data_IF_086993533966
#
_entry.id   IF_086993533966
#
_cell.length_a   1.000
_cell.length_b   1.000
_cell.length_c   1.000
_cell.angle_alpha   90.00
_cell.angle_beta   90.00
_cell.angle_gamma   90.00
#
_symmetry.space_group_name_H-M   'P 1'
#
loop_
_entity.id
_entity.type
_entity.pdbx_description
1 polymer ?
#
# COMPACT_ATOMS: atom_id res chain seq x y z
N UNK A 1 11.18 18.92 -18.18
CA UNK A 1 10.57 17.21 -17.85
C UNK A 1 11.61 16.49 -18.66
N UNK A 2 11.98 16.31 -19.13
CA UNK A 2 13.47 14.79 -19.38
C UNK A 2 14.20 14.60 -18.56
N UNK A 3 14.82 16.52 -17.59
CA UNK A 3 15.78 16.05 -16.57
C UNK A 3 15.07 15.45 -15.81
N UNK A 4 13.89 15.92 -14.94
CA UNK A 4 13.20 15.00 -14.26
C UNK A 4 12.70 13.62 -13.75
N UNK A 5 12.45 13.42 -15.26
CA UNK A 5 12.22 11.73 -16.01
C UNK A 5 13.31 11.01 -15.74
N UNK A 6 14.58 11.55 -15.92
CA UNK A 6 15.81 10.50 -15.82
C UNK A 6 16.29 10.72 -14.36
N UNK A 7 15.62 11.93 -13.53
CA UNK A 7 16.18 12.03 -12.18
C UNK A 7 15.53 11.03 -11.43
N UNK A 8 14.07 11.10 -11.93
CA UNK A 8 13.01 10.10 -11.46
C UNK A 8 13.67 8.66 -11.73
N UNK A 9 13.86 8.20 -12.60
CA UNK A 9 14.28 7.00 -12.64
C UNK A 9 15.35 6.48 -11.89
N UNK A 10 16.40 7.29 -12.10
CA UNK A 10 17.65 7.43 -10.88
C UNK A 10 17.24 6.94 -9.54
N UNK A 11 16.45 7.92 -9.14
CA UNK A 11 15.71 7.90 -7.87
C UNK A 11 14.83 6.89 -7.39
N UNK A 12 13.76 6.11 -8.72
CA UNK A 12 13.35 5.26 -8.46
C UNK A 12 14.00 3.94 -7.90
N UNK A 13 15.12 3.79 -9.17
CA UNK A 13 16.37 2.66 -9.04
C UNK A 13 16.54 2.71 -7.85
N UNK A 14 17.21 3.42 -7.11
CA UNK A 14 18.15 3.83 -5.52
C UNK A 14 17.42 3.21 -4.76
N UNK A 15 15.96 3.80 -4.84
CA UNK A 15 15.40 3.77 -3.82
C UNK A 15 14.11 2.12 -3.67
N UNK A 16 13.90 2.04 -5.03
CA UNK A 16 13.43 0.35 -4.99
C UNK A 16 14.66 -0.61 -4.27
N UNK A 17 15.93 -0.41 -4.94
CA UNK A 17 16.79 -1.19 -4.50
C UNK A 17 17.14 -1.56 -2.73
N UNK A 18 17.15 -0.05 -1.96
CA UNK A 18 17.25 0.37 -0.46
C UNK A 18 15.93 -0.47 0.08
N UNK A 19 14.82 -0.31 -0.16
CA UNK A 19 13.34 -0.75 0.15
C UNK A 19 13.06 -2.21 -0.31
N UNK A 20 13.83 -2.95 -1.05
CA UNK A 20 13.79 -4.09 -1.32
C UNK A 20 14.87 -5.06 -0.03
N UNK A 21 15.89 -4.43 -0.19
CA UNK A 21 16.75 -5.10 0.95
C UNK A 21 16.19 -4.94 2.18
N UNK A 22 15.56 -3.61 2.43
CA UNK A 22 14.99 -3.90 3.96
C UNK A 22 13.72 -4.36 3.91
N UNK A 23 12.84 -4.94 3.00
CA UNK A 23 11.95 -6.05 3.11
C UNK A 23 12.47 -7.17 2.64
N UNK A 24 14.12 -7.30 2.46
CA UNK A 24 14.38 -8.55 2.65
C UNK A 24 14.80 -9.41 3.99
N UNK A 25 15.36 -8.40 4.30
CA UNK A 25 16.07 -8.30 5.75
C UNK A 25 14.74 -8.72 6.92
N UNK A 26 13.67 -8.08 7.23
CA UNK A 26 12.83 -7.93 7.59
C UNK A 26 12.09 -9.10 7.63
N UNK A 27 11.40 -9.45 6.34
CA UNK A 27 10.90 -10.56 6.15
C UNK A 27 11.23 -11.83 5.89
N UNK A 28 12.48 -12.01 5.68
CA UNK A 28 13.03 -13.37 5.20
C UNK A 28 14.37 -13.20 6.67
N UNK A 29 14.83 -12.65 6.91
CA UNK A 29 16.06 -12.47 8.10
C UNK A 29 16.01 -11.94 9.58
N UNK A 30 15.12 -11.65 9.97
CA UNK A 30 14.37 -10.68 10.79
C UNK A 30 15.49 -11.26 12.19
N UNK A 31 16.22 -10.31 12.77
CA UNK A 31 17.33 -10.23 13.74
C UNK A 31 18.21 -11.41 13.17
N UNK A 32 18.58 -11.21 11.74
CA UNK A 32 19.66 -12.24 11.04
C UNK A 32 18.98 -14.02 10.97
N UNK A 33 18.03 -14.15 11.97
CA UNK A 33 17.76 -15.69 12.00
C UNK A 33 16.97 -15.46 10.61
N UNK A 34 16.75 -17.26 9.79
CA UNK A 34 15.85 -17.45 8.99
C UNK A 34 14.66 -17.41 8.99
N UNK A 35 13.93 -16.14 8.75
CA UNK A 35 12.44 -16.39 9.33
C UNK A 35 11.17 -16.26 7.86
N UNK A 36 10.04 -16.88 7.56
CA UNK A 36 9.13 -16.56 6.40
C UNK A 36 8.04 -15.66 6.84
N UNK A 37 8.38 -14.49 6.80
CA UNK A 37 6.87 -13.57 7.61
C UNK A 37 6.76 -13.09 6.32
N UNK A 38 5.58 -12.55 6.21
CA UNK A 38 4.54 -11.81 4.84
C UNK A 38 3.73 -10.91 5.78
N UNK A 39 3.33 -9.61 4.56
CA UNK A 39 2.92 -8.73 4.94
C UNK A 39 2.00 -8.30 5.75
N UNK A 40 1.59 -9.14 6.11
CA UNK A 40 -0.13 -9.55 7.26
C UNK A 40 0.42 -9.74 8.89
N UNK A 41 1.56 -9.92 9.25
CA UNK A 41 2.21 -10.59 10.53
C UNK A 41 2.20 -11.77 10.55
N UNK A 42 1.84 -12.77 9.61
CA UNK A 42 2.14 -13.93 9.64
C UNK A 42 3.76 -14.64 9.80
N UNK A 43 3.84 -15.82 10.11
CA UNK A 43 4.93 -16.27 10.00
C UNK A 43 4.52 -17.87 9.18
N UNK A 44 4.73 -17.80 7.44
CA UNK A 44 4.35 -18.30 6.44
C UNK A 44 5.19 -19.66 6.86
N UNK A 45 5.97 -20.19 7.44
CA UNK A 45 6.40 -21.43 7.66
C UNK A 45 4.75 -22.50 8.34
N UNK A 46 4.30 -21.77 9.27
CA UNK A 46 2.98 -22.25 9.73
C UNK A 46 1.80 -21.96 8.91
N UNK A 47 1.57 -20.71 8.72
CA UNK A 47 0.33 -20.09 7.90
C UNK A 47 0.04 -20.82 6.70
N UNK A 48 -1.01 -21.47 6.73
CA UNK A 48 -1.85 -21.71 5.31
C UNK A 48 -3.37 -21.63 5.50
N UNK A 49 -3.38 -20.52 4.76
CA UNK A 49 -4.77 -19.23 4.94
C UNK A 49 -6.07 -20.63 3.94
N UNK A 50 -5.88 -21.24 3.01
CA UNK A 50 -6.60 -22.53 2.51
C UNK A 50 -6.98 -23.48 3.48
N UNK A 51 -6.24 -23.45 4.54
CA UNK A 51 -6.73 -24.21 5.71
C UNK A 51 -7.66 -23.56 6.72
N UNK A 52 -7.64 -22.25 6.75
CA UNK A 52 -7.83 -21.58 7.88
C UNK A 52 -6.82 -22.06 9.18
N UNK A 53 -5.55 -21.93 8.61
CA UNK A 53 -4.83 -21.74 9.65
C UNK A 53 -3.81 -20.64 9.05
N UNK A 54 -3.82 -19.69 10.84
CA UNK A 54 -3.08 -18.27 10.54
C UNK A 54 -2.24 -18.08 11.73
N UNK A 55 -1.18 -18.36 11.06
CA UNK A 55 0.02 -18.02 13.00
C UNK A 55 0.81 -16.72 12.75
N UNK A 56 0.46 -15.73 13.38
CA UNK A 56 0.67 -14.35 14.00
C UNK A 56 2.23 -14.24 14.91
N UNK A 57 3.10 -13.84 14.20
CA UNK A 57 4.17 -13.65 15.34
C UNK A 57 4.80 -12.50 15.33
N UNK A 58 5.48 -11.80 16.75
CA UNK A 58 5.77 -10.08 17.21
C UNK A 58 6.89 -10.15 15.87
N UNK A 59 8.06 -10.87 15.81
CA UNK A 59 8.72 -10.69 14.75
C UNK A 59 8.75 -10.58 13.42
N UNK A 60 7.24 -10.55 12.86
CA UNK A 60 7.00 -10.85 11.77
C UNK A 60 6.17 -8.99 11.56
N UNK A 61 5.92 -8.44 12.38
CA UNK A 61 5.58 -6.68 12.62
C UNK A 61 6.83 -5.51 11.64
N UNK A 62 7.79 -6.23 11.92
CA UNK A 62 9.19 -5.29 10.98
C UNK A 62 8.75 -5.39 9.71
N UNK A 63 8.61 -6.88 9.24
CA UNK A 63 7.99 -7.10 7.68
C UNK A 63 6.61 -6.23 7.26
N UNK A 64 5.75 -5.98 8.57
CA UNK A 64 4.23 -5.76 8.17
C UNK A 64 4.63 -4.04 7.85
N UNK A 65 5.63 -3.57 8.59
CA UNK A 65 5.75 -2.23 8.37
C UNK A 65 6.94 -2.07 7.63
N UNK A 66 7.99 -2.63 7.03
CA UNK A 66 8.99 -2.61 5.53
C UNK A 66 7.46 -2.32 4.59
N UNK A 67 6.67 -3.51 4.18
CA UNK A 67 5.84 -4.14 3.59
C UNK A 67 4.67 -3.20 3.44
N UNK A 68 4.01 -2.24 4.20
CA UNK A 68 3.04 -1.75 4.05
C UNK A 68 3.61 -0.39 3.38
N UNK A 69 4.28 0.25 3.49
CA UNK A 69 5.59 1.17 3.03
C UNK A 69 5.68 0.98 1.70
N UNK A 70 6.45 -0.25 1.59
CA UNK A 70 6.86 -0.17 0.14
C UNK A 70 5.62 -0.64 -0.68
N UNK A 71 4.66 -1.40 -0.29
CA UNK A 71 3.73 -1.53 -1.27
C UNK A 71 3.04 -0.15 -1.70
N UNK A 72 2.83 0.80 -1.08
CA UNK A 72 1.87 2.31 -1.15
C UNK A 72 2.87 2.86 -1.70
N UNK A 73 4.31 2.98 -1.61
CA UNK A 73 5.05 3.56 -2.76
C UNK A 73 5.09 3.27 -3.92
N UNK A 74 5.19 1.93 -4.23
CA UNK A 74 5.39 1.39 -5.33
C UNK A 74 4.32 1.80 -6.21
N UNK A 75 2.83 1.05 -5.67
CA UNK A 75 1.74 1.58 -6.35
C UNK A 75 1.62 3.26 -7.12
N UNK A 76 2.31 4.32 -6.30
CA UNK A 76 2.35 5.70 -6.17
C UNK A 76 3.74 5.79 -7.68
N UNK A 77 4.82 5.47 -7.27
CA UNK A 77 5.37 4.89 -8.79
C UNK A 77 4.90 4.56 -9.62
N UNK A 78 4.11 3.37 -9.70
CA UNK A 78 3.30 2.93 -11.24
C UNK A 78 2.96 4.08 -12.02
N UNK A 79 2.15 4.76 -10.86
CA UNK A 79 1.51 6.15 -11.56
C UNK A 79 2.17 7.35 -12.06
N UNK A 80 3.15 7.77 -11.48
CA UNK A 80 4.51 8.76 -11.48
C UNK A 80 5.25 8.66 -13.25
N UNK A 81 5.45 7.18 -13.06
CA UNK A 81 5.73 6.88 -14.45
C UNK A 81 5.04 6.62 -16.12
N UNK A 82 3.40 6.12 -15.42
CA UNK A 82 2.48 6.38 -16.49
C UNK A 82 2.42 7.65 -16.86
N UNK A 83 2.49 8.72 -16.16
CA UNK A 83 2.06 9.89 -16.33
C UNK A 83 3.50 10.99 -17.47
N UNK A 84 4.50 10.40 -16.55
CA UNK A 84 6.08 10.78 -17.46
C UNK A 84 6.22 10.33 -18.72
N UNK A 85 5.45 8.88 -18.94
CA UNK A 85 5.83 8.15 -20.44
C UNK A 85 4.58 8.72 -21.32
N UNK A 86 3.52 9.24 -20.50
CA UNK A 86 2.32 10.03 -21.13
C UNK A 86 2.37 10.87 -21.56
N UNK A 87 3.08 11.77 -20.73
CA UNK A 87 4.02 13.44 -21.00
C UNK A 87 4.91 13.28 -22.38
N UNK A 88 5.97 12.27 -22.20
CA UNK A 88 7.35 12.28 -23.24
C UNK A 88 6.37 11.47 -24.69
N UNK A 89 5.68 11.15 -25.16
CA UNK A 89 4.52 10.71 -25.52
C UNK A 89 4.12 12.05 -26.80
N UNK A 90 3.58 12.82 -25.52
CA UNK A 90 3.29 14.39 -26.14
C UNK A 90 4.05 15.02 -26.57
N UNK A 91 5.22 15.33 -25.48
CA UNK A 91 6.22 16.44 -25.62
C UNK A 91 6.94 15.60 -27.34
N UNK A 92 7.53 14.71 -27.69
CA UNK A 92 8.18 14.00 -28.53
C UNK A 92 7.23 14.21 -30.16
N UNK A 93 6.15 14.68 -30.30
CA UNK A 93 5.06 14.59 -31.16
C UNK A 93 4.79 16.21 -31.39
N UNK A 94 4.85 16.95 -30.62
CA UNK A 94 4.90 18.42 -30.15
C UNK A 94 5.65 19.10 -31.24
N UNK A 95 5.71 20.34 -31.86
CA UNK A 95 6.08 21.29 -32.52
C UNK A 95 6.28 22.26 -31.33
N UNK A 96 7.83 22.78 -31.10
CA UNK A 96 7.96 23.20 -30.23
C UNK A 96 8.88 24.63 -31.06
N UNK A 97 7.91 25.77 -30.77
CA UNK A 97 7.71 26.88 -31.57
C UNK A 97 9.07 27.81 -30.94
N UNK A 98 10.02 28.31 -32.06
CA UNK A 98 10.66 29.25 -31.59
C UNK A 98 10.85 30.43 -30.56
N UNK A 99 9.64 30.57 -30.42
CA UNK A 99 9.11 31.73 -29.43
C UNK A 99 8.14 31.06 -28.32
N UNK A 100 7.67 31.67 -27.34
CA UNK A 100 7.39 30.96 -25.82
C UNK A 100 6.50 32.22 -25.05
N UNK A 101 4.94 32.33 -25.09
CA UNK A 101 4.72 33.64 -24.47
C UNK A 101 4.48 33.14 -22.87
N UNK A 102 5.40 34.12 -22.04
CA UNK A 102 5.10 34.19 -20.82
C UNK A 102 4.78 35.21 -20.24
N UNK A 103 3.33 35.33 -19.68
CA UNK A 103 2.13 36.45 -19.10
C UNK A 103 2.22 37.44 -20.54
N UNK A 104 2.30 38.77 -20.78
CA UNK A 104 2.61 39.83 -22.00
C UNK A 104 3.98 39.49 -22.35
N UNK A 105 4.87 39.10 -22.17
CA UNK A 105 6.34 38.90 -22.61
C UNK A 105 6.76 37.59 -23.60
N UNK A 106 7.31 37.35 -24.75
CA UNK A 106 7.79 36.41 -25.77
C UNK A 106 9.51 36.74 -25.69
N UNK A 107 9.20 35.17 -25.32
CA UNK A 107 10.91 34.50 -24.56
C UNK A 107 11.29 33.79 -26.04
N UNK A 108 12.99 34.00 -25.80
CA UNK A 108 13.23 32.81 -27.30
C UNK A 108 13.13 31.53 -26.50
N UNK A 109 12.61 30.48 -27.51
CA UNK A 109 12.71 29.17 -27.08
C UNK A 109 13.17 28.28 -28.26
N UNK A 110 14.05 28.69 -28.76
CA UNK A 110 15.13 28.02 -29.79
C UNK A 110 16.09 27.16 -29.91
N UNK A 111 16.13 27.12 -28.58
CA UNK A 111 17.19 25.91 -27.69
C UNK A 111 15.97 24.56 -27.08
N UNK A 112 15.15 24.44 -27.21
CA UNK A 112 13.90 23.55 -26.66
C UNK A 112 13.75 22.83 -28.00
N UNK A 113 13.39 23.50 -28.75
CA UNK A 113 13.00 23.47 -30.36
C UNK A 113 14.28 22.11 -31.03
N UNK A 114 15.25 22.69 -30.74
CA UNK A 114 16.74 22.25 -31.48
C UNK A 114 17.10 21.16 -31.05
N UNK A 115 16.81 20.98 -29.21
CA UNK A 115 16.81 20.01 -28.38
C UNK A 115 15.85 19.04 -28.98
N UNK A 116 14.77 19.22 -29.12
CA UNK A 116 13.70 18.12 -29.09
C UNK A 116 13.49 17.70 -30.56
N UNK A 117 14.09 18.00 -31.77
CA UNK A 117 14.57 18.01 -33.10
C UNK A 117 15.63 16.83 -32.98
N UNK A 118 16.86 17.24 -32.10
CA UNK A 118 17.82 16.13 -31.76
C UNK A 118 17.68 14.87 -31.28
N UNK A 119 16.45 15.38 -30.27
CA UNK A 119 15.88 13.76 -29.27
C UNK A 119 14.79 13.27 -30.11
N UNK A 120 14.72 13.90 -30.81
CA UNK A 120 13.42 12.98 -31.99
C UNK A 120 14.19 11.94 -33.02
N UNK A 121 15.47 12.99 -33.24
CA UNK A 121 16.45 11.59 -34.03
C UNK A 121 16.86 10.35 -33.36
N UNK A 122 17.42 10.52 -32.20
CA UNK A 122 17.32 9.53 -31.72
C UNK A 122 17.29 8.79 -30.84
N UNK A 123 15.97 9.18 -30.32
CA UNK A 123 14.80 8.61 -29.15
C UNK A 123 13.28 8.89 -29.48
N UNK A 124 13.09 8.49 -31.23
CA UNK A 124 11.91 9.00 -31.84
C UNK A 124 10.58 8.62 -30.68
N UNK A 125 11.09 7.43 -29.99
CA UNK A 125 9.41 6.77 -29.14
C UNK A 125 10.16 6.84 -28.04
N UNK A 126 9.04 6.86 -26.77
CA UNK A 126 9.06 6.44 -25.29
C UNK A 126 10.12 5.38 -24.96
N UNK A 127 9.75 4.12 -25.68
CA UNK A 127 10.17 2.98 -25.64
C UNK A 127 11.85 3.00 -25.74
N UNK A 128 12.63 3.85 -26.73
CA UNK A 128 13.40 4.18 -27.07
C UNK A 128 14.15 4.98 -25.82
N UNK A 129 13.54 5.95 -25.34
CA UNK A 129 14.03 6.48 -23.99
C UNK A 129 13.97 5.89 -22.60
N UNK A 130 13.26 5.24 -22.50
CA UNK A 130 13.34 4.12 -21.29
C UNK A 130 14.26 3.03 -21.27
N UNK A 131 14.75 2.34 -22.53
CA UNK A 131 15.95 1.53 -22.75
C UNK A 131 17.05 2.31 -22.58
N UNK A 132 17.26 3.39 -22.65
CA UNK A 132 18.03 4.22 -21.87
C UNK A 132 18.02 4.52 -20.55
N UNK A 133 17.25 4.80 -20.08
CA UNK A 133 17.05 4.88 -18.78
C UNK A 133 17.27 3.72 -17.77
N UNK A 134 16.57 2.54 -18.55
CA UNK A 134 17.29 0.93 -17.94
C UNK A 134 18.47 0.97 -17.96
N UNK A 135 19.20 1.16 -18.61
CA UNK A 135 20.92 1.31 -19.00
C UNK A 135 21.34 1.84 -18.06
N UNK A 136 21.05 2.70 -16.96
CA UNK A 136 21.67 3.48 -16.49
C UNK A 136 22.08 2.47 -15.17
N UNK A 137 23.21 2.63 -14.80
CA UNK A 137 24.17 1.65 -13.63
C UNK A 137 23.83 1.24 -12.51
N UNK A 138 22.48 2.70 -11.85
CA UNK A 138 21.71 1.95 -11.05
C UNK A 138 20.28 0.84 -10.99
N UNK A 139 19.81 1.09 -12.10
CA UNK A 139 18.90 0.49 -12.93
C UNK A 139 19.51 -0.94 -13.31
N UNK A 140 20.52 -0.69 -13.72
CA UNK A 140 21.34 -2.30 -13.90
C UNK A 140 21.44 -3.11 -12.89
N UNK A 141 21.47 -2.69 -11.55
CA UNK A 141 22.46 -3.52 -10.18
C UNK A 141 21.66 -3.57 -9.50
N UNK A 142 19.91 -3.94 -9.58
CA UNK A 142 19.27 -4.08 -8.07
C UNK A 142 19.76 -5.63 -7.41
N UNK A 143 19.33 -5.95 -6.31
CA UNK A 143 19.34 -6.82 -5.41
C UNK A 143 18.71 -8.16 -6.23
N UNK A 144 18.88 -9.26 -5.86
CA UNK A 144 18.51 -10.38 -6.22
C UNK A 144 17.35 -10.85 -5.93
N UNK A 145 15.88 -10.37 -6.28
CA UNK A 145 14.67 -10.95 -5.74
C UNK A 145 14.54 -12.73 -6.32
N UNK A 146 14.15 -13.74 -5.64
CA UNK A 146 13.86 -15.02 -6.38
C UNK A 146 13.32 -14.59 -7.53
N UNK A 147 13.34 -15.35 -8.50
CA UNK A 147 12.37 -15.77 -9.70
C UNK A 147 12.88 -14.04 -10.81
N UNK A 148 13.48 -12.97 -10.34
CA UNK A 148 13.44 -11.68 -10.91
C UNK A 148 14.66 -11.29 -11.37
N UNK A 149 14.88 -10.69 -12.52
CA UNK A 149 16.37 -10.18 -12.85
C UNK A 149 16.93 -9.33 -11.66
N UNK A 150 18.17 -9.16 -12.21
CA UNK A 150 19.12 -8.22 -11.43
C UNK A 150 18.91 -6.12 -12.21
N UNK A 151 18.52 -6.73 -12.98
CA UNK A 151 18.36 -5.19 -13.61
C UNK A 151 16.63 -4.52 -13.85
N UNK A 152 16.53 -3.62 -13.83
CA UNK A 152 14.90 -3.24 -14.05
C UNK A 152 14.88 -2.55 -15.44
N UNK A 153 14.07 -3.41 -16.20
CA UNK A 153 13.61 -2.57 -17.64
C UNK A 153 12.46 -2.17 -17.70
N UNK A 154 12.32 -0.65 -18.31
CA UNK A 154 11.31 0.25 -18.19
C UNK A 154 10.53 -0.21 -19.38
N UNK A 155 10.67 -0.84 -20.48
CA UNK A 155 9.98 -1.55 -21.14
C UNK A 155 9.40 -2.55 -20.81
N UNK A 156 9.76 -3.62 -19.54
CA UNK A 156 9.14 -4.55 -19.26
C UNK A 156 7.60 -4.56 -18.80
N UNK A 157 6.62 -5.33 -19.01
CA UNK A 157 5.16 -4.92 -18.31
C UNK A 157 5.43 -4.56 -17.30
N UNK A 158 4.20 -3.47 -16.52
CA UNK A 158 4.54 -2.60 -15.85
C UNK A 158 4.19 -3.24 -14.18
N UNK A 159 3.98 -4.71 -14.26
CA UNK A 159 3.54 -5.25 -13.09
C UNK A 159 5.07 -6.32 -12.56
N UNK A 160 5.72 -6.13 -13.56
CA UNK A 160 7.06 -6.54 -13.66
C UNK A 160 7.71 -5.54 -12.73
N UNK A 161 8.26 -4.65 -13.20
CA UNK A 161 9.15 -3.18 -12.44
C UNK A 161 8.62 -2.62 -11.06
N UNK A 162 6.84 -2.47 -10.79
CA UNK A 162 6.32 -2.20 -10.14
C UNK A 162 5.45 -3.41 -9.52
N UNK A 163 6.23 -4.72 -9.71
CA UNK A 163 5.39 -5.86 -8.98
C UNK A 163 5.74 -5.67 -7.28
N UNK A 164 4.65 -5.53 -6.36
CA UNK A 164 4.91 -5.62 -4.92
C UNK A 164 6.11 -7.54 -4.78
N UNK A 165 7.58 -7.44 -4.33
CA UNK A 165 8.10 -8.30 -3.89
C UNK A 165 7.68 -9.44 -3.92
N UNK A 166 8.38 -10.38 -3.96
CA UNK A 166 8.32 -12.04 -3.39
C UNK A 166 7.54 -12.10 -1.83
N UNK A 167 9.11 -10.72 -1.21
CA UNK A 167 8.92 -10.69 0.13
C UNK A 167 7.58 -10.09 0.69
N UNK A 168 6.53 -9.18 0.01
CA UNK A 168 5.71 -8.31 0.59
C UNK A 168 4.27 -8.74 0.05
N UNK A 169 4.19 -10.25 -0.01
CA UNK A 169 2.85 -11.03 -0.95
C UNK A 169 2.26 -11.59 0.88
N UNK A 170 0.95 -11.94 0.46
CA UNK A 170 0.94 -12.58 1.77
C UNK A 170 1.28 -14.33 1.40
N UNK A 171 1.30 -14.74 2.89
CA UNK A 171 1.38 -16.61 2.99
C UNK A 171 0.61 -17.23 1.90
N UNK A 172 1.46 -17.91 1.07
CA UNK A 172 1.16 -18.83 0.26
C UNK A 172 -0.16 -19.68 0.59
N UNK A 173 -1.50 -19.83 -0.34
CA UNK A 173 -2.46 -20.02 0.00
C UNK A 173 -2.70 -21.70 0.89
N UNK A 174 -1.54 -22.38 0.34
CA UNK A 174 -1.34 -23.95 0.67
C UNK A 174 -0.48 -23.86 2.00
N UNK A 175 0.71 -23.04 2.33
CA UNK A 175 1.59 -22.38 3.25
C UNK A 175 2.88 -23.17 2.20
N UNK A 176 4.06 -23.58 2.68
CA UNK A 176 5.05 -23.34 2.14
C UNK A 176 6.13 -24.79 2.51
N UNK A 177 6.83 -25.73 1.83
CA UNK A 177 7.68 -26.84 2.48
C UNK A 177 8.99 -26.65 2.33
N UNK A 178 9.98 -27.28 2.46
CA UNK A 178 11.47 -27.41 2.57
C UNK A 178 12.33 -26.60 3.20
N UNK A 179 13.75 -26.92 3.94
CA UNK A 179 14.18 -26.57 4.64
C UNK A 179 14.04 -25.58 4.97
N UNK A 180 14.72 -25.09 6.68
CA UNK A 180 14.87 -23.21 7.55
C UNK A 180 15.87 -22.24 6.11
N UNK A 181 15.24 -21.42 5.68
CA UNK A 181 15.68 -20.75 4.48
C UNK A 181 15.50 -20.61 3.55
N UNK A 182 15.61 -22.09 3.12
CA UNK A 182 15.11 -22.37 1.18
C UNK A 182 13.62 -23.15 1.18
N UNK A 183 12.57 -22.13 2.05
CA UNK A 183 11.08 -22.72 1.21
C UNK A 183 10.84 -22.36 0.17
N UNK A 184 9.93 -23.78 -0.42
CA UNK A 184 9.11 -23.72 -1.33
C UNK A 184 7.52 -23.11 -1.40
N UNK A 185 7.30 -22.40 -2.35
CA UNK A 185 5.83 -22.43 -2.24
C UNK A 185 5.01 -24.02 -2.72
N UNK A 186 3.67 -24.04 -1.71
CA UNK A 186 3.28 -25.46 -2.02
C UNK A 186 1.98 -25.33 -3.15
N UNK A 187 1.62 -25.77 -4.45
CA UNK A 187 1.29 -25.23 -5.22
C UNK A 187 -0.25 -24.93 -4.67
N UNK A 188 -1.24 -24.09 -5.22
CA UNK A 188 -2.54 -23.80 -4.63
C UNK A 188 -3.30 -24.94 -4.93
N UNK A 189 -3.27 -25.29 -6.13
CA UNK A 189 -3.88 -26.63 -6.24
C UNK A 189 -4.19 -27.54 -5.48
N UNK A 190 -3.33 -27.99 -4.49
CA UNK A 190 -3.21 -29.30 -3.53
C UNK A 190 -4.39 -28.18 -2.44
N UNK A 191 -4.63 -26.75 -2.20
CA UNK A 191 -5.62 -26.96 -1.28
C UNK A 191 -6.61 -26.24 -1.50
N UNK A 192 -6.93 -26.07 -3.30
CA UNK A 192 -8.35 -25.55 -3.74
C UNK A 192 -9.22 -26.41 -3.14
N UNK A 193 -9.01 -28.07 -3.11
CA UNK A 193 -9.88 -28.21 -2.73
C UNK A 193 -10.00 -28.60 -0.83
N UNK A 194 -9.40 -28.07 -0.18
CA UNK A 194 -9.25 -28.08 0.97
C UNK A 194 -10.44 -27.03 1.89
N UNK A 195 -10.60 -25.93 1.56
CA UNK A 195 -11.52 -25.14 1.68
C UNK A 195 -12.98 -25.85 2.83
N UNK A 196 -12.18 -26.58 3.80
CA UNK A 196 -13.10 -26.83 5.15
C UNK A 196 -13.75 -25.76 5.44
N UNK A 197 -14.53 -25.78 5.13
CA UNK A 197 -15.76 -24.93 5.90
C UNK A 197 -15.55 -24.66 6.88
N UNK A 198 -15.00 -23.69 8.12
CA UNK A 198 -14.60 -23.48 9.44
C UNK A 198 -16.39 -22.87 9.89
N UNK A 199 -17.00 -23.61 11.18
CA UNK A 199 -17.79 -22.81 11.63
C UNK A 199 -17.64 -21.69 12.08
N UNK A 200 -18.27 -20.45 12.12
CA UNK A 200 -17.84 -19.30 12.84
C UNK A 200 -18.74 -18.80 13.89
N UNK A 201 -18.04 -18.55 14.78
CA UNK A 201 -19.46 -18.29 16.38
C UNK A 201 -19.53 -16.96 16.12
N UNK A 202 -20.82 -16.64 15.63
CA UNK A 202 -21.55 -15.19 15.19
C UNK A 202 -20.80 -14.45 16.51
N UNK A 203 -20.96 -14.59 17.56
CA UNK A 203 -20.73 -13.83 19.02
C UNK A 203 -19.13 -13.21 18.84
N UNK A 204 -18.50 -13.83 17.85
CA UNK A 204 -17.06 -13.91 18.09
C UNK A 204 -16.75 -12.79 16.91
N UNK A 205 -17.71 -12.63 15.76
CA UNK A 205 -17.42 -12.24 14.59
C UNK A 205 -17.49 -10.55 15.05
N UNK A 206 -16.93 -9.44 14.45
CA UNK A 206 -17.43 -8.32 14.26
C UNK A 206 -17.18 -7.93 12.99
N UNK A 207 -18.26 -6.64 12.38
CA UNK A 207 -18.37 -6.37 10.97
C UNK A 207 -18.18 -4.97 11.33
N UNK A 208 -16.12 -4.50 10.46
CA UNK A 208 -15.70 -3.24 10.54
C UNK A 208 -15.91 -2.04 9.41
N UNK A 209 -16.83 -1.61 9.22
CA UNK A 209 -16.92 -0.32 7.82
C UNK A 209 -15.65 0.33 7.73
N UNK A 210 -14.49 0.24 6.72
CA UNK A 210 -13.44 1.22 6.60
C UNK A 210 -13.69 1.72 5.13
N UNK A 211 -13.44 2.67 5.84
CA UNK A 211 -13.66 3.62 4.48
C UNK A 211 -12.27 4.05 3.95
N UNK A 212 -12.02 3.59 2.80
CA UNK A 212 -10.33 3.03 1.76
C UNK A 212 -10.83 4.13 1.06
N UNK A 213 -9.36 4.86 0.56
CA UNK A 213 -8.78 5.90 -0.20
C UNK A 213 -8.82 5.33 -1.80
N UNK A 214 -9.17 6.50 -2.50
CA UNK A 214 -9.26 5.46 -3.99
C UNK A 214 -7.61 5.78 -4.48
N UNK A 215 -7.67 4.50 -4.74
CA UNK A 215 -5.97 4.44 -4.91
C UNK A 215 -5.92 4.86 -6.10
N UNK A 216 -4.53 6.02 -5.93
CA UNK A 216 -4.03 7.02 -7.00
C UNK A 216 -3.98 8.00 -6.77
N UNK A 217 -5.11 8.81 -6.10
CA UNK A 217 -5.75 9.90 -6.00
C UNK A 217 -4.65 10.43 -4.73
N UNK A 218 -3.97 12.02 -5.38
CA UNK A 218 -3.17 12.08 -4.36
C UNK A 218 -3.75 13.55 -4.17
N UNK A 219 -3.15 14.02 -2.62
CA UNK A 219 -4.60 15.08 -1.65
C UNK A 219 -5.48 14.06 -1.17
N UNK A 220 -5.68 14.68 -0.27
CA UNK A 220 -6.91 14.50 0.92
C UNK A 220 -8.43 14.07 0.08
N UNK A 221 -8.49 15.40 -0.37
CA UNK A 221 -10.00 15.66 -1.13
C UNK A 221 -10.30 14.44 -2.13
N UNK A 222 -9.47 14.53 -2.80
CA UNK A 222 -9.34 13.62 -4.19
C UNK A 222 -9.08 11.85 -3.73
N UNK A 223 -8.89 11.47 -2.54
CA UNK A 223 -8.45 10.41 -2.04
C UNK A 223 -10.32 9.61 -1.67
N UNK A 224 -10.61 10.75 -1.30
CA UNK A 224 -12.11 10.35 -0.75
C UNK A 224 -13.04 11.23 -1.47
N UNK A 225 -12.80 11.06 -3.20
CA UNK A 225 -14.08 12.45 -3.17
C UNK A 225 -15.57 11.71 -3.56
N UNK A 226 -15.58 10.48 -3.76
CA UNK A 226 -17.04 9.54 -3.77
C UNK A 226 -17.62 9.56 -2.44
N UNK A 227 -16.73 9.54 -1.33
CA UNK A 227 -17.15 9.60 0.07
C UNK A 227 -17.48 10.90 0.22
N UNK A 228 -16.74 11.92 0.40
CA UNK A 228 -17.36 13.09 0.35
C UNK A 228 -18.63 14.02 -0.05
N UNK A 229 -18.83 12.80 -1.65
CA UNK A 229 -20.20 13.13 -2.33
C UNK A 229 -21.10 12.69 -1.86
N UNK A 230 -21.12 11.30 -1.62
CA UNK A 230 -22.18 10.36 -1.26
C UNK A 230 -22.29 9.91 0.29
N UNK A 231 -21.15 10.15 1.29
CA UNK A 231 -21.34 9.98 2.56
C UNK A 231 -21.08 7.96 2.48
N UNK A 232 -21.59 7.75 1.69
CA UNK A 232 -21.33 6.02 1.34
C UNK A 232 -20.10 4.77 0.98
N UNK A 233 -19.63 5.82 -0.80
CA UNK A 233 -18.46 5.23 -1.41
C UNK A 233 -17.83 5.17 -0.77
N UNK A 234 -16.81 3.69 -0.96
CA UNK A 234 -15.43 3.74 -0.30
C UNK A 234 -15.32 3.15 1.06
N UNK A 235 -16.67 2.65 1.41
CA UNK A 235 -16.43 1.94 2.39
C UNK A 235 -16.25 0.50 2.15
N UNK A 236 -14.98 -0.42 2.42
CA UNK A 236 -15.11 -1.78 2.40
C UNK A 236 -15.56 -2.25 3.71
N UNK A 237 -16.13 -3.09 3.39
CA UNK A 237 -16.87 -4.13 4.84
C UNK A 237 -15.48 -5.52 5.21
N UNK A 238 -14.75 -5.64 6.61
CA UNK A 238 -14.27 -5.87 6.99
C UNK A 238 -14.63 -6.77 7.97
N UNK A 239 -14.19 -7.89 8.19
CA UNK A 239 -15.12 -9.02 9.13
C UNK A 239 -14.11 -9.62 9.63
N UNK A 240 -13.77 -9.23 11.33
CA UNK A 240 -12.85 -9.92 12.21
C UNK A 240 -13.43 -11.21 12.93
N UNK A 241 -12.61 -11.78 13.11
CA UNK A 241 -13.21 -13.37 14.02
C UNK A 241 -12.21 -13.51 15.44
N UNK A 242 -12.59 -13.57 16.50
CA UNK A 242 -11.41 -13.97 17.55
C UNK A 242 -12.04 -15.40 18.19
N UNK A 243 -11.36 -16.37 17.59
CA UNK A 243 -11.63 -17.83 17.83
C UNK A 243 -11.05 -18.15 18.93
N UNK A 244 -11.86 -18.35 20.43
CA UNK A 244 -11.18 -18.71 21.91
C UNK A 244 -10.94 -20.22 21.94
N UNK A 245 -11.63 -20.62 20.93
CA UNK A 245 -10.57 -22.45 20.82
C UNK A 245 -9.02 -22.14 20.45
N UNK A 246 -8.67 -21.06 19.99
CA UNK A 246 -7.33 -21.27 19.62
C UNK A 246 -6.30 -20.14 20.64
N UNK A 247 -4.71 -20.80 20.41
CA UNK A 247 -3.96 -19.75 21.17
C UNK A 247 -4.06 -19.18 21.25
N UNK A 248 -3.31 -17.61 21.50
CA UNK A 248 -2.76 -16.26 21.23
C UNK A 248 -1.91 -16.20 20.35
N UNK A 249 -2.09 -15.11 18.86
CA UNK A 249 -1.30 -15.38 18.05
C UNK A 249 -2.15 -16.41 16.68
N UNK A 250 -3.02 -17.59 16.81
CA UNK A 250 -3.92 -17.91 15.67
C UNK A 250 -4.98 -17.49 15.88
N UNK A 251 -5.51 -17.32 16.96
CA UNK A 251 -7.21 -16.62 17.15
C UNK A 251 -7.79 -15.23 16.60
N UNK A 252 -7.33 -14.43 16.19
CA UNK A 252 -7.44 -13.13 15.94
C UNK A 252 -6.96 -12.71 14.58
N UNK A 253 -7.95 -12.96 13.75
CA UNK A 253 -8.03 -12.61 12.22
C UNK A 253 -8.91 -11.90 11.22
N UNK A 254 -8.71 -11.21 10.24
CA UNK A 254 -9.98 -10.22 9.55
C UNK A 254 -9.58 -10.29 8.54
N UNK A 255 -10.62 -10.35 7.65
CA UNK A 255 -10.80 -10.52 6.18
C UNK A 255 -11.48 -9.60 5.66
N UNK A 256 -11.23 -9.20 4.49
CA UNK A 256 -11.82 -8.08 3.57
C UNK A 256 -13.35 -8.70 2.91
N UNK A 257 -14.41 -8.60 3.24
CA UNK A 257 -15.57 -9.55 2.99
C UNK A 257 -15.98 -10.30 3.82
N UNK A 258 -16.06 -11.61 4.06
CA UNK A 258 -17.13 -12.43 5.10
C UNK A 258 -16.24 -13.79 4.91
N UNK A 259 -16.02 -14.42 6.04
CA UNK A 259 -15.48 -15.60 6.13
C UNK A 259 -16.39 -16.67 6.02
N UNK A 260 -17.40 -16.54 5.81
CA UNK A 260 -18.17 -17.91 5.87
C UNK A 260 -18.07 -17.66 4.04
N UNK A 261 -18.00 -16.80 3.03
CA UNK A 261 -17.50 -17.32 1.87
C UNK A 261 -16.56 -17.06 1.68
N UNK A 262 -15.41 -17.06 1.88
CA UNK A 262 -13.70 -17.43 1.71
C UNK A 262 -13.50 -18.31 1.16
N UNK A 263 -12.74 -17.77 -0.12
CA UNK A 263 -12.45 -18.71 -1.08
C UNK A 263 -10.96 -18.70 -1.51
N UNK A 264 -10.22 -18.08 -0.69
CA UNK A 264 -8.60 -18.03 -1.02
C UNK A 264 -7.77 -16.72 -1.22
N UNK A 265 -9.39 -16.30 -2.00
CA UNK A 265 -8.57 -15.04 -3.01
C UNK A 265 -9.02 -13.81 -1.96
N UNK A 266 -9.36 -13.88 -0.78
CA UNK A 266 -9.67 -12.30 -0.26
C UNK A 266 -8.53 -11.95 0.65
N UNK A 267 -8.74 -10.66 0.98
CA UNK A 267 -7.43 -9.87 1.83
C UNK A 267 -7.49 -10.43 3.08
N UNK A 268 -6.65 -11.15 3.67
CA UNK A 268 -6.65 -11.74 5.10
C UNK A 268 -5.27 -11.11 5.51
N UNK A 269 -5.85 -10.35 6.91
CA UNK A 269 -4.59 -10.38 7.81
C UNK A 269 -4.43 -10.54 9.55
N UNK A 270 -3.60 -10.34 10.22
CA UNK A 270 -4.19 -10.40 11.76
C UNK A 270 -4.81 -9.22 11.94
N UNK A 271 -5.47 -9.51 13.31
CA UNK A 271 -6.05 -8.10 13.66
C UNK A 271 -5.10 -6.87 14.30
N UNK A 272 -4.10 -7.82 14.71
CA UNK A 272 -3.01 -6.44 14.91
C UNK A 272 -2.79 -5.49 13.43
N UNK A 273 -2.21 -6.87 12.76
CA UNK A 273 -1.98 -5.66 11.14
C UNK A 273 -2.68 -5.04 10.66
N UNK A 274 -4.07 -5.51 11.04
CA UNK A 274 -5.49 -4.36 10.56
C UNK A 274 -5.13 -3.08 11.29
N UNK A 275 -5.16 -3.19 12.33
CA UNK A 275 -5.33 -2.11 13.99
C UNK A 275 -4.29 -1.24 13.43
N UNK A 276 -2.68 -1.52 13.62
CA UNK A 276 -1.56 -0.77 13.28
C UNK A 276 -1.91 -0.08 11.38
N UNK A 277 -2.36 -1.18 11.02
CA UNK A 277 -2.61 -0.05 9.65
C UNK A 277 -3.46 0.77 9.64
N UNK A 278 -4.70 0.51 10.02
CA UNK A 278 -5.78 1.76 10.59
C UNK A 278 -5.26 2.94 11.54
N UNK A 279 -4.48 2.56 12.19
CA UNK A 279 -3.89 3.70 13.30
C UNK A 279 -3.10 4.73 11.83
N UNK A 280 -1.81 3.95 11.55
CA UNK A 280 -1.15 5.02 10.94
C UNK A 280 -1.73 5.13 9.37
N UNK A 281 -2.56 4.73 8.34
CA UNK A 281 -3.56 5.65 7.76
C UNK A 281 -4.38 6.90 8.24
N UNK A 282 -4.82 6.50 9.04
CA UNK A 282 -5.73 7.42 10.05
C UNK A 282 -5.04 8.99 10.40
N UNK A 283 -3.93 8.75 11.16
CA UNK A 283 -2.77 9.61 11.47
C UNK A 283 -2.22 10.11 9.91
N UNK A 284 -1.79 9.11 9.43
CA UNK A 284 -1.39 9.79 7.86
C UNK A 284 -2.61 10.78 7.56
N UNK A 285 -3.77 10.40 7.23
CA UNK A 285 -4.68 11.15 6.47
C UNK A 285 -5.10 12.52 7.50
N UNK A 286 -5.10 12.58 8.88
CA UNK A 286 -5.54 13.70 9.82
C UNK A 286 -4.27 14.57 9.11
N UNK A 287 -2.95 14.35 9.12
CA UNK A 287 -2.14 15.73 8.64
C UNK A 287 -2.27 16.07 7.38
N UNK A 288 -2.65 15.09 6.93
CA UNK A 288 -3.43 15.55 4.98
C UNK A 288 -4.69 16.65 5.04
N UNK A 289 -5.71 16.16 6.22
CA UNK A 289 -6.80 17.39 6.26
C UNK A 289 -6.24 18.28 6.78
N UNK A 290 -5.21 18.37 7.69
CA UNK A 290 -5.13 19.65 8.60
C UNK A 290 -4.39 20.72 7.52
N UNK A 291 -3.17 19.89 7.04
CA UNK A 291 -2.44 20.51 5.65
C UNK A 291 -3.38 21.15 4.66
N UNK A 292 -4.62 20.70 4.44
CA UNK A 292 -5.85 20.90 3.34
C UNK A 292 -6.20 22.02 4.07
N UNK A 293 -7.10 21.83 5.19
CA UNK A 293 -7.48 22.99 5.82
C UNK A 293 -7.03 24.39 6.18
N UNK A 294 -5.92 23.89 6.17
CA UNK A 294 -4.84 25.07 7.00
C UNK A 294 -5.18 26.56 5.52
N UNK A 295 -4.78 25.90 4.78
CA UNK A 295 -5.13 26.65 3.56
C UNK A 295 -6.53 27.51 3.10
N UNK A 296 -7.22 27.07 4.17
CA UNK A 296 -8.51 27.54 3.65
C UNK A 296 -9.38 28.68 5.32
N UNK A 297 -8.87 28.30 6.45
CA UNK A 297 -8.68 28.56 7.60
C UNK A 297 -7.86 30.27 7.59
N UNK A 298 -7.83 30.51 6.85
CA UNK A 298 -7.28 32.41 7.26
C UNK A 298 -8.16 33.08 8.28
N UNK A 299 -7.14 33.41 9.12
CA UNK A 299 -7.48 34.72 10.28
C UNK A 299 -7.46 33.84 11.56
N UNK A 300 -7.15 34.37 12.99
CA UNK A 300 -7.52 33.94 13.86
C UNK A 300 -8.87 33.49 14.40
N UNK A 301 -9.57 33.57 13.58
CA UNK A 301 -11.02 32.98 13.91
C UNK A 301 -11.30 31.57 13.27
N UNK A 302 -10.52 30.81 12.68
CA UNK A 302 -10.10 29.79 11.86
C UNK A 302 -12.07 29.20 12.09
N UNK A 303 -12.74 29.89 10.96
CA UNK A 303 -14.23 29.69 10.57
C UNK A 303 -13.88 28.94 8.96
N UNK A 304 -15.04 28.08 8.78
CA UNK A 304 -15.21 27.60 7.43
C UNK A 304 -16.18 28.27 6.46
N UNK A 305 -15.54 29.71 6.61
CA UNK A 305 -16.73 30.73 5.98
C UNK A 305 -16.73 31.14 4.22
N UNK A 306 -15.98 30.69 3.31
CA UNK A 306 -15.55 30.16 1.87
C UNK A 306 -16.54 29.04 1.32
N UNK A 307 -17.09 29.63 -0.18
CA UNK A 307 -17.83 28.47 -0.58
C UNK A 307 -17.25 26.82 -0.69
N UNK A 308 -15.97 26.98 -1.05
CA UNK A 308 -14.42 26.15 -1.28
C UNK A 308 -14.60 25.67 0.38
N UNK A 309 -14.19 26.34 1.22
CA UNK A 309 -13.41 25.85 2.59
C UNK A 309 -15.03 25.45 3.03
N UNK A 310 -16.46 25.41 2.72
CA UNK A 310 -17.54 24.80 3.47
C UNK A 310 -17.52 23.61 2.57
N UNK A 311 -17.22 23.29 1.63
CA UNK A 311 -17.28 22.15 1.03
C UNK A 311 -16.49 21.16 1.89
N UNK A 312 -14.85 21.85 1.64
CA UNK A 312 -13.77 20.80 2.39
C UNK A 312 -13.81 20.60 3.51
N UNK A 313 -14.87 21.61 4.40
CA UNK A 313 -14.38 21.48 5.92
C UNK A 313 -15.58 20.50 6.61
N UNK A 314 -16.99 20.68 5.50
CA UNK A 314 -17.90 19.34 5.36
C UNK A 314 -17.98 18.47 5.26
N UNK A 315 -16.80 17.87 3.76
CA UNK A 315 -16.25 16.63 3.63
C UNK A 315 -15.26 15.84 5.13
N UNK A 316 -14.34 16.84 5.73
CA UNK A 316 -13.52 16.36 7.06
C UNK A 316 -14.80 16.06 8.42
N UNK A 317 -15.60 16.57 8.42
CA UNK A 317 -16.48 16.64 9.25
C UNK A 317 -17.13 15.08 8.93
N UNK A 318 -17.56 14.59 7.92
CA UNK A 318 -18.25 13.23 7.55
C UNK A 318 -17.14 12.58 7.87
N UNK A 319 -16.19 12.71 7.27
CA UNK A 319 -14.31 11.49 7.50
C UNK A 319 -14.09 11.39 9.02
N UNK A 320 -14.37 12.24 10.23
CA UNK A 320 -14.18 12.38 11.00
C UNK A 320 -15.55 11.48 12.09
N UNK A 321 -16.45 12.04 11.94
CA UNK A 321 -17.46 10.67 11.88
C UNK A 321 -17.25 9.63 11.89
N UNK A 322 -17.04 9.09 10.45
CA UNK A 322 -16.68 8.18 9.76
C UNK A 322 -15.92 6.87 10.29
N UNK A 323 -13.92 7.95 10.92
CA UNK A 323 -13.56 7.30 11.70
C UNK A 323 -14.03 7.43 13.11
N UNK A 324 -14.80 8.02 14.00
CA UNK A 324 -15.21 7.29 15.13
C UNK A 324 -16.32 6.31 15.25
N UNK A 325 -16.88 5.83 13.99
CA UNK A 325 -17.91 4.57 13.98
C UNK A 325 -17.07 3.69 13.48
N UNK A 326 -16.01 3.52 12.87
CA UNK A 326 -14.81 2.83 12.72
C UNK A 326 -13.85 2.47 13.78
N UNK A 327 -13.32 3.35 14.45
CA UNK A 327 -12.91 3.19 15.64
C UNK A 327 -13.68 2.23 16.74
N UNK A 328 -14.78 3.03 16.85
CA UNK A 328 -16.13 2.09 18.30
C UNK A 328 -16.22 0.67 17.76
N UNK A 329 -16.16 -0.03 16.33
CA UNK A 329 -15.90 -1.75 15.97
C UNK A 329 -14.93 -1.97 16.39
N UNK A 330 -13.40 -1.08 15.81
CA UNK A 330 -12.01 -1.71 16.58
C UNK A 330 -12.12 -1.80 17.64
N UNK A 331 -12.62 -1.09 18.67
CA UNK A 331 -12.94 -1.21 19.96
C UNK A 331 -13.60 -2.35 20.62
N UNK A 332 -14.86 -2.54 20.10
CA UNK A 332 -15.28 -3.49 20.45
C UNK A 332 -15.02 -5.13 19.77
N UNK A 333 -14.29 -5.19 18.97
CA UNK A 333 -13.82 -6.37 18.63
C UNK A 333 -12.12 -6.55 19.35
N UNK A 334 -11.66 -5.20 19.97
CA UNK A 334 -10.49 -5.67 20.75
C UNK A 334 -10.77 -5.78 21.89
N UNK A 335 -11.84 -5.42 22.68
CA UNK A 335 -12.48 -6.25 24.03
C UNK A 335 -12.76 -7.68 24.15
N UNK A 336 -13.09 -8.32 22.55
CA UNK A 336 -13.47 -9.54 22.40
C UNK A 336 -11.96 -10.92 23.10
N UNK A 337 -10.91 -10.02 23.06
CA UNK A 337 -9.70 -10.43 22.84
C UNK A 337 -9.30 -11.63 24.66
N UNK A 338 -10.04 -12.41 25.10
CA UNK A 338 -9.87 -12.90 26.06
C UNK A 338 -8.76 -13.29 26.81
N UNK A 339 -7.63 -13.34 26.06
CA UNK A 339 -5.68 -13.93 25.84
C UNK A 339 -5.65 -12.99 26.57
N UNK A 340 -5.85 -11.51 26.75
CA UNK A 340 -4.97 -10.75 27.11
C UNK A 340 -5.89 -10.58 28.63
N UNK A 341 -7.32 -10.66 29.07
CA UNK A 341 -7.60 -10.54 30.74
C UNK A 341 -6.74 -12.03 31.35
N UNK A 342 -6.56 -13.26 30.60
CA UNK A 342 -5.84 -14.48 31.19
C UNK A 342 -4.31 -14.33 31.36
N UNK A 343 -3.59 -12.84 30.98
CA UNK A 343 -2.36 -12.29 31.15
C UNK A 343 -2.02 -11.16 32.18
N UNK A 344 -3.74 -10.81 32.96
CA UNK A 344 -4.06 -9.91 33.81
C UNK A 344 -3.91 -8.31 32.87
N UNK A 345 -3.73 -8.35 31.74
CA UNK A 345 -3.75 -7.38 31.61
C UNK A 345 -5.40 -6.32 31.20
N UNK A 346 -5.55 -5.39 32.24
CA UNK A 346 -6.97 -4.42 31.78
C UNK A 346 -7.12 -3.93 30.05
N UNK A 347 -8.08 -4.58 29.97
CA UNK A 347 -8.21 -4.00 28.01
C UNK A 347 -8.48 -2.43 28.73
N UNK A 348 -9.10 -1.86 29.64
CA UNK A 348 -9.42 -0.27 29.52
C UNK A 348 -7.75 0.89 29.50
N UNK A 349 -7.06 -0.35 30.22
CA UNK A 349 -5.14 -0.04 30.40
C UNK A 349 -5.04 0.22 29.12
N UNK A 350 -5.07 -0.95 28.55
CA UNK A 350 -4.54 -0.77 26.85
C UNK A 350 -4.52 0.15 25.84
N UNK A 351 -6.03 0.21 25.93
CA UNK A 351 -6.80 0.67 25.03
C UNK A 351 -6.69 2.85 25.00
N UNK A 352 -6.04 2.93 26.97
CA UNK A 352 -5.88 4.11 27.21
C UNK A 352 -4.20 4.66 26.84
N UNK A 353 -3.15 3.47 26.84
CA UNK A 353 -2.11 4.18 26.86
C UNK A 353 -1.92 3.79 24.65
N UNK A 354 -2.80 3.12 23.87
CA UNK A 354 -2.76 3.29 22.63
C UNK A 354 -3.33 4.52 22.12
#
# INVERSE_FOLDING_TARGET
>A
FLRWFEEWAEDFCRLRKHKLKDAKEQCRKPNGEDKYCDLNRYDCEKTASGKHDFFEEDVCKDCQYSCARFVKWIDNQKKEFEKQEKKYTKEIKKDHGTTLQVGKTTINNLYVDDFYKILKKYYPTVDKFLEKLSKEKICEKQPEVEGKGKSIDFNDEPDDIFSRTKYCRACPLCGVNGPKGKWKDIDDGVCANLNKKKNYKEDNITDIPVLTPEKGKTGILKKYETFCATGVGQIKKWECYYDEDKPSGQNNNCILGKWESFTGEEDVMSYNAFFWKWVSEMLDDSIKWRAELDKCLKNDKKTCGKKKCNRDCKCYKKWVKKKETEWEEIEKHFRKQKDMENEGLNFEMALKIL
#
